data_IF_678301555518
#
_entry.id   IF_678301555518
#
_cell.length_a   1.000
_cell.length_b   1.000
_cell.length_c   1.000
_cell.angle_alpha   90.00
_cell.angle_beta   90.00
_cell.angle_gamma   90.00
#
_symmetry.space_group_name_H-M   'P 1'
#
loop_
_entity.id
_entity.type
_entity.pdbx_description
1 polymer ?
#
# COMPACT_ATOMS: atom_id res chain seq x y z
N UNK A 1 -5.76 -15.13 11.34
CA UNK A 1 -5.07 -14.40 10.71
C UNK A 1 -4.32 -13.48 11.35
N UNK A 2 -5.07 -12.74 12.32
CA UNK A 2 -4.62 -11.25 12.89
C UNK A 2 -3.67 -11.98 13.88
N UNK A 3 -3.90 -12.77 14.83
CA UNK A 3 -2.56 -13.28 15.62
C UNK A 3 -1.88 -14.08 15.07
N UNK A 4 -1.69 -14.92 13.73
CA UNK A 4 -0.86 -14.96 13.08
C UNK A 4 -0.05 -13.79 12.38
N UNK A 5 -0.25 -12.92 12.19
CA UNK A 5 0.28 -11.81 11.49
C UNK A 5 1.08 -11.29 12.96
N UNK A 6 0.41 -10.42 13.97
CA UNK A 6 1.26 -10.44 15.34
C UNK A 6 2.23 -10.88 15.67
N UNK A 7 2.26 -12.85 15.59
CA UNK A 7 3.57 -13.44 16.17
C UNK A 7 4.61 -13.22 14.84
N UNK A 8 4.12 -13.54 13.44
CA UNK A 8 5.36 -13.17 12.70
C UNK A 8 6.19 -11.79 12.30
N UNK A 9 5.36 -10.70 12.32
CA UNK A 9 5.77 -9.32 12.36
C UNK A 9 6.00 -8.50 13.40
N UNK A 10 7.24 -7.99 13.70
CA UNK A 10 7.05 -6.71 14.00
C UNK A 10 5.98 -5.34 14.57
N UNK A 11 5.91 -5.15 15.18
CA UNK A 11 4.98 -3.85 15.17
C UNK A 11 5.20 -2.89 14.06
N UNK A 12 6.37 -2.46 13.79
CA UNK A 12 7.20 -1.76 12.56
C UNK A 12 6.68 -2.10 11.20
N UNK A 13 6.74 -3.35 11.26
CA UNK A 13 6.53 -4.19 10.22
C UNK A 13 5.06 -4.04 9.56
N UNK A 14 4.74 -4.52 10.60
CA UNK A 14 3.12 -4.40 10.30
C UNK A 14 2.46 -3.27 9.90
N UNK A 15 2.83 -1.77 10.25
CA UNK A 15 3.09 -0.40 9.88
C UNK A 15 3.42 -0.54 8.67
N UNK A 16 3.85 -0.64 8.50
CA UNK A 16 4.88 -0.49 6.77
C UNK A 16 4.10 -1.41 5.98
N UNK A 17 3.72 -2.70 6.06
CA UNK A 17 2.53 -3.23 5.48
C UNK A 17 1.77 -2.39 5.04
N UNK A 18 0.63 -2.08 6.48
CA UNK A 18 -0.56 -1.44 6.58
C UNK A 18 -0.35 -0.29 5.14
N UNK A 19 0.96 0.78 5.85
CA UNK A 19 1.03 2.11 4.96
C UNK A 19 1.24 1.76 3.63
N UNK A 20 1.98 0.88 3.18
CA UNK A 20 1.86 0.36 1.69
C UNK A 20 0.71 0.22 1.17
N UNK A 21 -0.24 -0.44 1.83
CA UNK A 21 -1.52 -0.95 1.11
C UNK A 21 -1.75 0.38 1.03
N UNK A 22 -2.27 1.53 2.14
CA UNK A 22 -3.07 2.67 1.98
C UNK A 22 -2.49 3.58 0.68
N UNK A 23 -1.12 3.54 0.55
CA UNK A 23 -0.97 3.80 -0.58
C UNK A 23 -1.04 3.72 -1.95
N UNK A 24 -1.62 1.98 -2.01
CA UNK A 24 -1.51 1.37 -3.27
C UNK A 24 -3.32 1.71 -3.49
N UNK A 25 -4.15 1.86 -2.50
CA UNK A 25 -5.61 2.22 -2.30
C UNK A 25 -5.59 3.44 -2.71
N UNK A 26 -4.80 4.47 -2.45
CA UNK A 26 -5.08 5.83 -3.12
C UNK A 26 -4.65 6.14 -4.30
N UNK A 27 -3.50 5.26 -4.86
CA UNK A 27 -3.05 5.53 -6.14
C UNK A 27 -3.48 4.85 -7.42
N UNK A 28 -4.42 3.74 -6.69
CA UNK A 28 -5.85 3.46 -7.54
C UNK A 28 -7.11 3.60 -7.32
N UNK A 29 -7.13 5.12 -6.85
CA UNK A 29 -8.13 6.35 -7.04
C UNK A 29 -8.01 7.31 -7.94
N UNK A 30 -6.71 7.27 -8.51
CA UNK A 30 -6.37 8.37 -9.02
C UNK A 30 -5.71 9.66 -8.49
N UNK A 31 -5.43 9.51 -6.88
CA UNK A 31 -4.83 10.63 -6.24
C UNK A 31 -3.71 10.66 -6.41
N UNK A 32 -3.19 12.23 -6.69
CA UNK A 32 -2.26 12.90 -7.05
C UNK A 32 -0.55 12.18 -5.66
N UNK A 33 0.59 11.33 -6.10
CA UNK A 33 1.32 11.03 -5.11
C UNK A 33 1.82 12.31 -4.32
N UNK A 34 1.73 13.58 -4.19
CA UNK A 34 2.17 14.25 -3.19
C UNK A 34 0.67 14.83 -2.57
N UNK A 35 -0.48 14.64 -3.18
CA UNK A 35 -1.62 14.61 -1.90
C UNK A 35 -1.61 13.43 -1.23
N UNK A 36 -1.07 12.05 -1.27
CA UNK A 36 -1.04 10.83 -0.63
C UNK A 36 0.03 11.40 0.18
N UNK A 37 1.24 12.00 0.04
CA UNK A 37 2.38 11.84 0.94
C UNK A 37 1.92 12.97 2.30
N UNK A 38 1.09 14.10 1.87
CA UNK A 38 0.43 14.82 2.70
C UNK A 38 -0.71 13.99 3.83
N UNK A 39 -1.23 13.76 2.99
CA UNK A 39 -2.51 12.53 3.72
C UNK A 39 -1.91 11.52 4.77
N UNK A 40 -0.65 10.43 4.04
CA UNK A 40 -0.22 9.96 4.83
C UNK A 40 1.05 9.84 5.70
N UNK A 41 1.42 11.13 5.73
CA UNK A 41 3.02 11.47 6.33
C UNK A 41 3.96 11.05 6.05
N UNK A 42 4.59 10.23 4.36
CA UNK A 42 5.03 9.89 4.06
C UNK A 42 6.08 10.50 2.98
N UNK A 43 7.18 10.17 3.14
CA UNK A 43 7.98 10.72 2.01
C UNK A 43 7.49 10.10 0.48
N UNK A 44 7.55 11.22 -0.50
CA UNK A 44 7.49 10.41 -1.87
C UNK A 44 7.95 9.62 -2.60
N UNK A 45 9.43 9.08 -1.56
CA UNK A 45 10.12 7.84 -2.75
C UNK A 45 9.35 6.99 -1.94
N UNK A 46 8.85 6.70 -1.17
CA UNK A 46 8.01 5.73 -0.37
C UNK A 46 6.68 5.50 -1.33
N UNK A 47 6.28 6.52 -2.02
CA UNK A 47 5.15 5.87 -2.75
C UNK A 47 5.11 5.70 -4.23
N UNK A 48 7.21 5.93 -4.57
CA UNK A 48 7.12 5.86 -6.36
C UNK A 48 7.24 3.93 -6.47
N UNK A 49 7.78 3.50 -5.00
CA UNK A 49 7.57 2.19 -5.00
C UNK A 49 6.31 0.77 -5.39
N UNK A 50 5.35 1.50 -4.68
CA UNK A 50 4.16 0.92 -4.37
C UNK A 50 3.36 1.64 -5.97
N UNK A 51 3.52 2.29 -6.67
CA UNK A 51 3.13 3.29 -7.66
C UNK A 51 3.91 2.19 -9.02
N UNK A 52 5.36 1.90 -8.96
CA UNK A 52 5.39 0.67 -9.77
C UNK A 52 5.09 -0.49 -9.81
N UNK A 53 5.24 -1.36 -8.58
CA UNK A 53 4.41 -2.67 -8.71
C UNK A 53 3.12 -2.44 -9.03
N UNK A 54 2.01 -1.36 -8.75
CA UNK A 54 0.82 -1.27 -9.32
C UNK A 54 0.52 -1.40 -10.60
N UNK A 55 1.97 -0.91 -11.27
CA UNK A 55 1.66 -0.85 -13.09
C UNK A 55 1.09 -2.17 -13.62
N UNK A 56 1.73 -3.08 -13.16
CA UNK A 56 1.43 -4.05 -13.14
C UNK A 56 0.09 -4.90 -13.03
N UNK A 57 -0.86 -4.62 -13.83
CA UNK A 57 -2.27 -5.26 -13.75
C UNK A 57 -2.24 -6.21 -13.49
N UNK A 58 -1.65 -7.53 -13.94
CA UNK A 58 -1.39 -8.95 -13.20
C UNK A 58 -0.72 -9.13 -12.15
N UNK A 59 -0.30 -8.08 -10.94
CA UNK A 59 0.15 -8.34 -9.89
C UNK A 59 -0.64 -8.73 -8.89
N UNK A 60 -0.22 -9.01 -7.84
CA UNK A 60 -0.97 -9.03 -6.88
C UNK A 60 -2.08 -7.54 -5.91
N UNK A 61 -1.35 -6.95 -6.35
CA UNK A 61 -2.09 -5.70 -5.65
C UNK A 61 -3.52 -5.32 -6.67
N UNK A 62 -3.38 -5.53 -7.74
CA UNK A 62 -4.62 -5.11 -8.82
C UNK A 62 -5.26 -6.57 -8.33
N UNK A 63 -4.50 -8.32 -8.04
CA UNK A 63 -5.63 -9.11 -7.90
C UNK A 63 -6.74 -8.70 -6.70
N UNK A 64 -5.92 -8.45 -5.74
CA UNK A 64 -6.82 -8.52 -4.08
C UNK A 64 -7.31 -6.67 -4.51
N UNK A 65 -7.08 -5.84 -5.03
CA UNK A 65 -7.76 -4.76 -5.44
C UNK A 65 -9.41 -5.25 -6.11
N UNK A 66 -9.32 -6.04 -6.95
CA UNK A 66 -10.62 -6.50 -7.46
C UNK A 66 -11.10 -7.31 -7.04
N UNK A 67 -10.87 -8.34 -5.92
CA UNK A 67 -11.63 -9.10 -5.02
C UNK A 67 -12.53 -8.54 -4.32
N UNK A 68 -12.31 -6.90 -4.04
CA UNK A 68 -13.19 -5.93 -3.08
C UNK A 68 -14.12 -5.61 -3.62
N UNK A 69 -14.14 -5.91 -4.45
CA UNK A 69 -15.85 -5.40 -5.65
C UNK A 69 -16.36 -6.21 -5.46
#
# INVERSE_FOLDING_TARGET
>A
MGEFMEDILTPSEFEEIVTRWQIVKQLSKGIPQRGIAKKLVVSIAKITRGSRELRDKNGGFWKVLKMKK
#
